data_IF_708087602863
#
_entry.id   IF_708087602863
#
_cell.length_a   1.000
_cell.length_b   1.000
_cell.length_c   1.000
_cell.angle_alpha   90.00
_cell.angle_beta   90.00
_cell.angle_gamma   90.00
#
_symmetry.space_group_name_H-M   'P 1'
#
loop_
_entity.id
_entity.type
_entity.pdbx_description
1 polymer ?
#
# COMPACT_ATOMS: atom_id res chain seq x y z
N UNK A 1 3.92 -5.83 -21.09
CA UNK A 1 3.84 -4.67 -21.06
C UNK A 1 3.78 -4.54 -19.67
N UNK A 2 4.75 -4.23 -19.22
CA UNK A 2 4.93 -3.91 -17.30
C UNK A 2 3.70 -3.55 -16.76
N UNK A 3 3.03 -4.64 -15.77
CA UNK A 3 2.18 -4.35 -15.33
C UNK A 3 3.10 -3.48 -13.85
N UNK A 4 2.94 -2.58 -13.42
CA UNK A 4 3.68 -1.93 -12.84
C UNK A 4 2.16 -1.36 -10.76
N UNK A 5 3.52 -2.67 -10.06
CA UNK A 5 3.09 -2.75 -8.83
C UNK A 5 2.87 -1.91 -7.30
N UNK A 6 2.14 -0.90 -7.13
CA UNK A 6 2.25 -0.09 -5.52
C UNK A 6 2.22 -1.04 -4.83
N UNK A 7 2.69 -0.82 -3.71
CA UNK A 7 2.61 -1.75 -2.46
C UNK A 7 3.19 -0.36 -1.24
N UNK A 8 1.44 -0.47 -0.56
CA UNK A 8 1.67 0.74 0.46
C UNK A 8 1.85 -0.03 1.82
N UNK A 9 3.09 0.56 2.70
CA UNK A 9 3.20 -0.39 3.66
C UNK A 9 2.69 0.53 5.35
N UNK A 10 1.56 0.22 6.09
CA UNK A 10 0.85 0.94 6.84
C UNK A 10 0.78 0.28 8.11
N UNK A 11 0.52 0.80 9.11
CA UNK A 11 1.27 0.92 10.55
C UNK A 11 0.00 -0.11 11.07
N UNK A 12 -1.50 -0.31 10.57
CA UNK A 12 -2.92 -0.94 11.02
C UNK A 12 -3.49 -1.04 10.19
N UNK A 13 -4.42 -2.13 10.22
CA UNK A 13 -5.49 -2.54 9.35
C UNK A 13 -6.44 -0.89 8.96
N UNK A 14 -7.02 -0.11 10.10
CA UNK A 14 -7.55 1.16 9.98
C UNK A 14 -7.10 2.16 9.07
N UNK A 15 -5.68 2.41 9.37
CA UNK A 15 -5.30 3.05 8.29
C UNK A 15 -5.23 2.42 6.64
N UNK A 16 -4.73 1.08 6.55
CA UNK A 16 -4.97 0.45 5.17
C UNK A 16 -6.07 0.06 4.41
N UNK A 17 -7.24 -0.08 5.57
CA UNK A 17 -9.07 0.59 4.73
C UNK A 17 -9.32 1.61 4.46
N UNK A 18 -8.39 2.75 5.27
CA UNK A 18 -9.03 4.15 4.90
C UNK A 18 -8.39 4.26 3.19
N UNK A 19 -6.64 3.95 3.73
CA UNK A 19 -6.17 4.12 2.42
C UNK A 19 -6.48 3.38 1.09
N UNK A 20 -7.01 2.12 0.99
CA UNK A 20 -7.44 1.53 0.01
C UNK A 20 -9.00 2.41 -0.85
N UNK A 21 -9.35 2.94 0.49
CA UNK A 21 -10.54 3.48 -0.24
C UNK A 21 -10.93 4.92 -0.64
N UNK A 22 -9.97 5.47 0.22
CA UNK A 22 -8.97 6.80 -0.49
C UNK A 22 -8.53 7.45 -1.82
N UNK A 23 -7.63 5.72 -2.37
CA UNK A 23 -6.91 5.69 -3.24
C UNK A 23 -7.66 5.09 -4.31
N UNK A 24 -9.04 4.70 -4.38
CA UNK A 24 -9.97 4.78 -5.49
C UNK A 24 -10.92 5.77 -5.74
N UNK A 25 -10.92 6.55 -4.55
CA UNK A 25 -11.74 8.12 -4.73
C UNK A 25 -10.80 9.57 -5.29
N UNK A 26 -9.73 8.87 -4.68
CA UNK A 26 -8.32 10.54 -5.31
C UNK A 26 -7.90 10.06 -6.08
N UNK A 27 -7.61 8.75 -6.88
CA UNK A 27 -6.10 8.42 -7.55
C UNK A 27 -7.49 7.54 -9.09
N UNK A 28 -8.34 7.01 -8.34
CA UNK A 28 -9.14 6.80 -9.67
C UNK A 28 -9.04 5.31 -10.19
N UNK A 29 -8.47 4.36 -8.62
CA UNK A 29 -7.54 2.84 -9.48
C UNK A 29 -8.91 2.26 -9.60
N UNK A 30 -8.50 1.75 -10.99
CA UNK A 30 -9.75 0.85 -11.68
C UNK A 30 -10.08 -0.75 -10.63
N UNK A 31 -8.52 -1.16 -10.25
CA UNK A 31 -8.90 -2.26 -9.58
C UNK A 31 -8.99 -1.50 -8.24
N UNK A 32 -9.55 -2.93 -7.55
CA UNK A 32 -9.70 -3.11 -5.70
C UNK A 32 -8.15 -3.26 -5.50
N UNK A 33 -7.59 -2.21 -4.45
CA UNK A 33 -6.43 -2.16 -3.88
C UNK A 33 -6.42 -3.58 -2.76
N UNK A 34 -5.80 -4.89 -3.28
CA UNK A 34 -5.65 -6.39 -2.57
C UNK A 34 -4.64 -6.14 -0.92
N UNK A 35 -5.74 -5.78 0.24
CA UNK A 35 -4.78 -5.68 1.30
C UNK A 35 -4.33 -7.11 1.79
N UNK A 36 -2.71 -7.12 2.25
CA UNK A 36 -2.06 -8.28 2.60
C UNK A 36 -1.67 -7.63 4.13
N UNK A 37 -2.10 -9.11 5.22
CA UNK A 37 -1.36 -8.61 6.06
C UNK A 37 0.07 -9.50 6.54
N UNK A 38 1.25 -8.75 7.05
CA UNK A 38 2.47 -9.26 6.81
C UNK A 38 2.81 -9.33 8.30
N UNK A 39 2.82 -10.41 8.79
CA UNK A 39 3.44 -10.71 10.23
C UNK A 39 4.77 -10.84 10.28
N UNK A 40 5.38 -9.54 11.15
CA UNK A 40 6.34 -9.73 10.88
C UNK A 40 7.28 -10.46 11.89
N UNK A 41 8.69 -11.27 10.90
CA UNK A 41 9.12 -13.08 11.59
C UNK A 41 9.96 -12.40 12.94
N UNK A 42 9.05 -12.55 14.18
CA UNK A 42 9.31 -12.93 15.41
C UNK A 42 9.00 -11.50 15.95
N UNK A 43 7.52 -11.72 17.47
CA UNK A 43 8.08 -12.34 18.17
C UNK A 43 6.31 -12.32 18.71
N UNK A 44 5.55 -13.64 19.05
CA UNK A 44 4.30 -13.79 19.66
C UNK A 44 3.16 -12.62 20.45
N UNK A 45 3.09 -11.67 20.21
CA UNK A 45 2.38 -10.62 20.37
C UNK A 45 1.85 -10.20 18.46
N UNK A 46 0.02 -10.55 19.11
CA UNK A 46 -0.54 -10.17 17.77
C UNK A 46 -1.03 -8.66 17.10
N UNK A 47 0.12 -7.84 18.22
CA UNK A 47 -0.12 -6.19 17.98
C UNK A 47 0.81 -5.75 17.31
N UNK A 48 2.16 -6.31 16.70
CA UNK A 48 2.83 -5.62 15.27
C UNK A 48 2.76 -6.60 14.26
N UNK A 49 1.85 -5.85 13.51
CA UNK A 49 1.40 -6.56 11.96
C UNK A 49 1.19 -5.52 10.86
N UNK A 50 2.24 -5.41 10.05
CA UNK A 50 1.79 -4.11 9.36
C UNK A 50 0.66 -5.00 8.30
N UNK A 51 0.44 -3.90 7.56
CA UNK A 51 -0.93 -4.16 6.38
C UNK A 51 -0.20 -3.44 5.11
N UNK A 52 0.07 -4.05 4.19
CA UNK A 52 0.21 -4.23 2.77
C UNK A 52 -0.85 -3.69 2.05
N UNK A 53 -1.19 -2.70 0.97
CA UNK A 53 -2.26 -2.60 0.35
C UNK A 53 -1.22 -2.35 -0.78
N UNK A 54 -1.58 -3.44 -1.81
CA UNK A 54 -1.18 -3.95 -2.92
C UNK A 54 -2.10 -3.17 -4.71
N UNK A 55 -1.50 -2.31 -5.20
CA UNK A 55 -2.18 -1.54 -6.51
C UNK A 55 -1.65 -2.14 -7.53
N UNK A 56 -2.34 -2.82 -8.20
CA UNK A 56 -1.84 -2.84 -9.61
C UNK A 56 -2.18 -1.52 -10.92
N UNK A 57 -1.08 -1.09 -10.95
CA UNK A 57 -1.17 -0.14 -12.67
C UNK A 57 -0.69 -0.79 -13.44
N UNK A 58 -1.74 -1.01 -14.17
CA UNK A 58 -1.54 -1.45 -15.48
C UNK A 58 -1.07 -0.46 -16.58
N UNK A 59 -1.46 0.48 -15.88
CA UNK A 59 -1.05 2.09 -17.39
C UNK A 59 0.14 2.65 -16.25
N UNK A 60 1.18 2.70 -15.56
CA UNK A 60 2.13 3.56 -14.62
C UNK A 60 1.25 4.99 -14.58
N UNK A 61 0.39 5.13 -14.46
CA UNK A 61 -0.79 6.52 -14.17
C UNK A 61 -0.42 6.96 -13.07
N UNK A 62 -0.73 5.63 -12.05
CA UNK A 62 -0.25 6.44 -10.25
C UNK A 62 1.51 6.85 -10.54
N UNK A 63 1.26 8.27 -9.64
CA UNK A 63 2.11 8.84 -9.40
C UNK A 63 3.25 8.28 -8.11
N UNK A 64 4.15 7.40 -8.30
CA UNK A 64 5.07 7.05 -6.83
C UNK A 64 5.55 7.62 -5.48
N UNK A 65 5.33 9.26 -6.30
CA UNK A 65 5.77 10.49 -5.26
C UNK A 65 4.43 10.89 -4.45
N UNK A 66 3.25 10.85 -5.08
CA UNK A 66 2.08 11.37 -4.58
C UNK A 66 1.54 10.14 -3.95
N UNK A 67 2.24 8.53 -4.40
CA UNK A 67 1.21 7.50 -3.76
C UNK A 67 2.22 7.53 -2.24
N UNK A 68 3.74 7.30 -1.78
CA UNK A 68 4.85 8.08 -0.73
C UNK A 68 4.27 8.56 0.04
N UNK A 69 3.86 10.13 -0.13
CA UNK A 69 3.30 11.21 0.29
C UNK A 69 1.87 10.65 0.89
N UNK A 70 1.05 10.50 0.18
CA UNK A 70 -0.49 9.63 0.61
C UNK A 70 -0.05 8.62 1.97
N UNK A 71 0.63 7.89 1.42
CA UNK A 71 0.72 6.80 2.28
C UNK A 71 1.39 7.37 3.99
N UNK A 72 2.56 8.36 3.55
CA UNK A 72 3.04 9.08 4.84
C UNK A 72 2.13 9.86 6.23
N UNK A 73 0.68 9.76 5.08
CA UNK A 73 -0.30 10.96 5.81
C UNK A 73 -0.89 10.10 6.80
N UNK A 74 -0.78 8.54 6.89
CA UNK A 74 -0.82 7.83 7.08
C UNK A 74 -0.08 6.80 8.64
N UNK A 75 1.05 7.63 8.19
CA UNK A 75 2.31 6.97 8.95
C UNK A 75 2.91 5.79 8.58
N UNK A 76 2.66 5.74 6.78
CA UNK A 76 2.93 4.11 6.41
C UNK A 76 4.14 5.02 4.90
N UNK A 77 4.20 4.18 4.36
CA UNK A 77 5.52 4.63 3.17
C UNK A 77 4.90 3.81 2.22
N UNK A 78 5.40 3.88 0.76
CA UNK A 78 5.15 3.40 -0.48
C UNK A 78 6.47 2.19 -0.36
N UNK A 79 6.34 0.96 -0.57
CA UNK A 79 7.28 0.06 -0.85
C UNK A 79 7.96 0.26 -1.73
N UNK A 80 9.26 0.57 -2.05
CA UNK A 80 9.69 0.76 -3.26
C UNK A 80 10.13 -0.56 -3.77
N UNK A 81 10.26 -1.80 -4.47
CA UNK A 81 10.49 -2.29 -5.56
C UNK A 81 12.39 -2.32 -5.38
N UNK A 82 12.46 -3.20 -4.65
CA UNK A 82 13.89 -3.44 -4.29
C UNK A 82 14.25 -3.67 -5.76
N UNK A 83 15.66 -3.03 -6.21
CA UNK A 83 15.75 -3.17 -7.36
C UNK A 83 16.78 -4.11 -7.48
N UNK A 84 16.59 -5.60 -8.19
CA UNK A 84 16.76 -6.55 -7.98
C UNK A 84 17.72 -7.04 -9.31
#
# INVERSE_FOLDING_TARGET
>A
MSDVRHVLVLPDRDAAEEVAGELADRFGVLEEPQLVRDALAGEDDAEDAQWLVVIEDARSRLDPTALDAFAAEYEGWLETPAEG
#
